data_IF_762568932364
#
_entry.id   IF_762568932364
#
_cell.length_a   1.000
_cell.length_b   1.000
_cell.length_c   1.000
_cell.angle_alpha   90.00
_cell.angle_beta   90.00
_cell.angle_gamma   90.00
#
_symmetry.space_group_name_H-M   'P 1'
#
loop_
_entity.id
_entity.type
_entity.pdbx_description
1 polymer ?
#
# COMPACT_ATOMS: atom_id res chain seq x y z
N UNK A 1 31.83 -15.13 32.37
CA UNK A 1 33.60 -15.23 31.36
C UNK A 1 32.73 -14.35 30.09
N UNK A 2 32.80 -12.70 30.78
CA UNK A 2 32.26 -11.42 29.49
C UNK A 2 32.95 -10.70 29.75
N UNK A 3 33.81 -10.02 29.82
CA UNK A 3 34.27 -9.36 30.36
C UNK A 3 33.99 -7.67 29.48
N UNK A 4 32.80 -6.59 29.65
CA UNK A 4 32.73 -5.42 29.29
C UNK A 4 33.51 -4.64 29.53
N UNK A 5 34.70 -4.49 28.24
CA UNK A 5 35.53 -3.37 28.28
C UNK A 5 34.94 -2.27 28.38
N UNK A 6 34.78 -1.14 29.29
CA UNK A 6 34.31 0.20 28.96
C UNK A 6 35.63 1.36 28.97
N UNK A 7 35.62 1.93 27.79
CA UNK A 7 37.06 2.46 27.43
C UNK A 7 36.86 4.03 28.60
N UNK A 8 37.82 3.72 29.88
CA UNK A 8 37.57 5.40 30.79
C UNK A 8 38.65 6.21 29.37
N UNK A 9 37.90 6.86 29.05
CA UNK A 9 39.14 7.90 28.30
C UNK A 9 38.04 8.62 27.16
N UNK A 10 36.92 9.51 27.02
CA UNK A 10 36.36 10.27 26.26
C UNK A 10 36.19 11.63 26.63
N UNK A 11 36.96 12.67 26.16
CA UNK A 11 36.94 13.77 26.10
C UNK A 11 35.96 14.36 25.77
N UNK A 12 35.41 15.08 26.32
CA UNK A 12 33.84 16.51 25.94
C UNK A 12 33.74 16.52 24.03
N UNK A 13 32.92 15.63 24.23
CA UNK A 13 32.18 15.00 22.53
C UNK A 13 31.03 16.45 22.58
N UNK A 14 32.03 17.05 21.86
CA UNK A 14 31.27 18.62 20.65
C UNK A 14 30.03 17.24 20.01
N UNK A 15 28.86 18.18 19.82
CA UNK A 15 27.93 17.83 18.72
C UNK A 15 28.68 17.84 17.48
N UNK A 16 28.54 15.95 16.82
CA UNK A 16 28.74 15.73 15.58
C UNK A 16 28.34 16.83 14.24
N UNK A 17 29.44 17.98 14.41
CA UNK A 17 29.10 18.59 13.01
C UNK A 17 28.72 17.90 11.87
N UNK A 18 27.28 17.49 11.94
CA UNK A 18 26.69 17.05 10.61
C UNK A 18 26.99 17.70 9.41
N UNK A 19 27.89 16.91 8.64
CA UNK A 19 28.61 17.32 7.10
C UNK A 19 27.55 17.13 6.24
N UNK A 20 26.84 18.17 5.66
CA UNK A 20 26.02 17.88 4.85
C UNK A 20 26.80 17.26 3.47
N UNK A 21 26.33 16.33 3.32
CA UNK A 21 27.05 15.65 2.15
C UNK A 21 26.72 16.46 1.12
N UNK A 22 27.79 17.11 -0.48
CA UNK A 22 27.05 16.98 -1.50
C UNK A 22 25.75 16.24 -2.16
N UNK A 23 25.94 15.45 -2.28
CA UNK A 23 24.49 14.72 -2.82
C UNK A 23 23.32 15.24 -1.33
N UNK A 24 23.54 15.34 0.03
CA UNK A 24 22.14 15.58 0.07
C UNK A 24 21.91 17.52 0.08
N UNK A 25 23.01 18.18 -0.40
CA UNK A 25 22.59 19.66 -1.06
C UNK A 25 21.47 19.51 -2.42
N UNK A 26 22.36 18.08 -2.90
CA UNK A 26 22.00 18.21 -4.49
C UNK A 26 20.51 17.45 -4.40
N UNK A 27 20.48 16.33 -3.66
CA UNK A 27 18.81 15.83 -3.42
C UNK A 27 17.98 16.83 -2.74
N UNK A 28 18.33 18.14 -2.09
CA UNK A 28 17.50 19.08 -1.40
C UNK A 28 17.21 19.67 -2.49
N UNK A 29 18.51 20.49 -3.12
CA UNK A 29 18.08 21.44 -4.77
C UNK A 29 17.00 20.35 -5.53
N UNK A 30 17.34 19.19 -6.12
CA UNK A 30 16.41 18.26 -6.58
C UNK A 30 14.94 18.51 -6.39
N UNK A 31 14.83 18.00 -5.15
CA UNK A 31 13.43 18.23 -4.45
C UNK A 31 12.67 19.36 -4.52
N UNK A 32 13.50 20.80 -4.27
CA UNK A 32 12.73 21.94 -4.63
C UNK A 32 12.67 22.51 -6.07
N UNK A 33 13.28 22.16 -6.62
CA UNK A 33 13.12 22.00 -8.24
C UNK A 33 12.04 21.17 -8.70
N UNK A 34 11.89 19.75 -8.32
CA UNK A 34 10.74 19.34 -8.67
C UNK A 34 9.74 19.96 -7.90
N UNK A 35 9.48 20.31 -6.28
CA UNK A 35 8.31 21.13 -6.33
C UNK A 35 8.31 22.41 -6.76
N UNK A 36 9.00 23.02 -7.01
CA UNK A 36 8.49 24.43 -7.87
C UNK A 36 8.34 24.09 -8.93
N UNK A 37 8.56 23.42 -10.17
CA UNK A 37 8.37 22.87 -11.44
C UNK A 37 6.68 22.61 -10.90
N UNK A 38 6.19 21.66 -10.47
CA UNK A 38 4.96 21.42 -10.38
C UNK A 38 4.09 22.62 -9.69
N UNK A 39 4.46 23.20 -8.66
CA UNK A 39 3.86 24.53 -8.49
C UNK A 39 3.21 25.56 -9.58
N UNK A 40 4.47 25.60 -10.34
CA UNK A 40 4.27 26.39 -11.86
C UNK A 40 3.61 25.73 -12.60
N UNK A 41 3.55 24.50 -13.18
CA UNK A 41 2.65 23.75 -13.77
C UNK A 41 1.06 23.31 -13.26
N UNK A 42 1.24 23.66 -12.28
CA UNK A 42 -0.36 24.09 -11.40
C UNK A 42 -1.28 25.21 -11.73
N UNK A 43 -0.09 26.23 -11.58
CA UNK A 43 -0.84 27.39 -11.61
C UNK A 43 -0.79 27.75 -13.08
N UNK A 44 -0.48 27.27 -14.09
CA UNK A 44 -0.58 27.57 -15.61
C UNK A 44 -1.71 26.56 -15.99
N UNK A 45 -1.68 25.35 -15.25
CA UNK A 45 -2.98 24.55 -15.08
C UNK A 45 -4.52 25.09 -15.47
N UNK A 46 -4.18 25.81 -13.81
CA UNK A 46 -5.49 26.76 -13.19
C UNK A 46 -5.74 28.00 -13.85
N UNK A 47 -4.60 28.60 -14.53
CA UNK A 47 -4.91 29.55 -15.42
C UNK A 47 -6.00 29.14 -16.90
N UNK A 48 -5.45 28.10 -17.69
CA UNK A 48 -6.08 27.71 -19.06
C UNK A 48 -7.77 26.82 -18.36
N UNK A 49 -7.67 26.60 -17.14
CA UNK A 49 -8.89 25.94 -16.74
C UNK A 49 -9.58 27.11 -16.39
N UNK A 50 -9.62 28.38 -15.49
CA UNK A 50 -10.20 29.42 -15.58
C UNK A 50 -10.40 30.61 -16.72
N UNK A 51 -9.68 30.40 -17.98
CA UNK A 51 -9.94 31.14 -19.00
C UNK A 51 -10.66 30.21 -19.86
N UNK A 52 -10.80 28.89 -19.69
CA UNK A 52 -11.86 27.92 -21.08
C UNK A 52 -11.15 27.80 -21.61
N UNK A 53 -9.71 27.47 -21.91
CA UNK A 53 -9.04 26.66 -22.59
C UNK A 53 -8.62 25.82 -22.66
N UNK A 54 -8.95 24.69 -21.37
CA UNK A 54 -8.37 23.26 -21.01
C UNK A 54 -10.19 23.18 -20.23
N UNK A 55 -10.73 22.00 -20.77
CA UNK A 55 -11.46 21.75 -19.90
C UNK A 55 -11.34 19.92 -19.77
N UNK A 56 -11.34 19.50 -18.36
CA UNK A 56 -11.27 18.40 -17.62
C UNK A 56 -12.09 17.98 -17.22
N UNK A 57 -12.82 16.33 -17.47
CA UNK A 57 -13.75 16.09 -17.44
C UNK A 57 -13.61 15.31 -16.34
N UNK A 58 -14.82 15.72 -15.46
CA UNK A 58 -14.62 15.50 -13.88
C UNK A 58 -14.54 16.42 -12.96
N UNK A 59 -13.91 17.36 -13.36
CA UNK A 59 -12.97 18.27 -12.45
C UNK A 59 -14.64 19.62 -12.09
N UNK A 60 -14.29 19.44 -10.21
CA UNK A 60 -15.49 20.01 -9.62
C UNK A 60 -14.90 20.91 -8.58
N UNK A 61 -15.63 22.10 -8.28
CA UNK A 61 -15.17 22.79 -6.87
C UNK A 61 -14.85 22.12 -5.33
N UNK A 62 -14.11 22.28 -5.28
CA UNK A 62 -13.09 21.63 -3.85
C UNK A 62 -13.43 22.20 -2.82
N UNK A 63 -13.59 21.67 -1.88
CA UNK A 63 -13.59 22.27 -0.08
C UNK A 63 -12.57 22.57 0.38
N UNK A 64 -11.39 22.68 0.10
CA UNK A 64 -10.02 23.18 0.47
C UNK A 64 -9.60 24.42 -0.42
N UNK A 65 -9.88 25.85 0.18
CA UNK A 65 -9.49 26.83 -0.36
C UNK A 65 -10.36 27.21 -1.71
N UNK A 66 -10.97 26.29 -2.17
CA UNK A 66 -11.75 26.40 -3.38
C UNK A 66 -11.33 26.06 -4.62
N UNK A 67 -10.17 25.37 -4.17
CA UNK A 67 -9.04 24.30 -5.20
C UNK A 67 -10.14 23.54 -6.37
N UNK A 68 -9.96 23.64 -7.45
CA UNK A 68 -10.81 22.54 -8.04
C UNK A 68 -10.23 20.94 -7.94
N UNK A 69 -11.01 20.96 -8.17
CA UNK A 69 -10.95 18.73 -7.23
C UNK A 69 -11.10 18.12 -9.01
N UNK A 70 -9.79 17.02 -9.37
CA UNK A 70 -10.47 16.26 -10.21
C UNK A 70 -10.63 15.30 -9.46
N UNK A 71 -11.83 14.65 -10.02
CA UNK A 71 -13.02 13.35 -9.87
C UNK A 71 -13.13 12.59 -11.33
N UNK A 72 -12.04 12.53 -12.04
CA UNK A 72 -12.41 11.50 -13.18
C UNK A 72 -11.69 10.44 -12.62
N UNK A 73 -10.63 10.27 -11.96
CA UNK A 73 -10.17 9.13 -11.45
C UNK A 73 -10.73 8.41 -10.36
N UNK A 74 -11.96 7.34 -10.24
CA UNK A 74 -12.82 5.98 -9.89
C UNK A 74 -11.78 6.35 -8.34
N UNK A 75 -10.24 5.70 -8.09
CA UNK A 75 -9.41 5.39 -6.83
C UNK A 75 -9.90 6.71 -6.15
N UNK A 76 -9.18 7.87 -6.29
CA UNK A 76 -9.22 9.06 -5.82
C UNK A 76 -10.53 9.78 -5.37
N UNK A 77 -11.77 9.48 -5.77
CA UNK A 77 -12.72 9.69 -5.73
C UNK A 77 -13.39 9.33 -4.68
N UNK A 78 -13.09 8.13 -4.92
CA UNK A 78 -13.88 6.76 -3.77
C UNK A 78 -12.92 7.02 -2.27
N UNK A 79 -11.81 7.05 -2.65
CA UNK A 79 -11.00 7.01 -1.02
C UNK A 79 -11.16 8.21 -0.56
N UNK A 80 -11.84 9.64 -1.27
CA UNK A 80 -12.28 10.87 -0.47
C UNK A 80 -13.67 10.85 -0.37
N UNK A 81 -14.32 9.88 -0.59
CA UNK A 81 -15.82 9.72 -0.25
C UNK A 81 -15.89 8.97 0.91
N UNK A 82 -14.47 8.10 1.28
CA UNK A 82 -14.74 7.32 2.73
C UNK A 82 -13.32 7.98 3.09
N UNK A 83 -12.64 9.09 3.06
CA UNK A 83 -11.97 9.80 3.92
C UNK A 83 -12.38 9.73 5.52
N UNK A 84 -13.78 10.01 5.70
CA UNK A 84 -13.85 10.53 6.98
C UNK A 84 -14.24 9.06 7.81
N UNK A 85 -15.01 7.97 6.98
CA UNK A 85 -15.02 6.48 7.57
C UNK A 85 -13.51 5.85 7.77
N UNK A 86 -12.59 6.05 6.83
CA UNK A 86 -11.03 6.06 7.00
C UNK A 86 -10.78 6.28 8.39
N UNK A 87 -10.53 7.42 8.79
CA UNK A 87 -9.86 8.29 9.55
C UNK A 87 -10.87 7.48 10.94
N UNK A 88 -12.05 7.70 11.16
CA UNK A 88 -13.05 7.08 12.38
C UNK A 88 -11.83 5.54 12.51
N UNK A 89 -12.37 4.74 10.91
CA UNK A 89 -11.68 3.40 11.46
C UNK A 89 -10.17 2.96 11.75
N UNK A 90 -9.44 4.25 11.78
CA UNK A 90 -8.25 4.26 12.06
C UNK A 90 -8.04 4.71 13.34
N UNK A 91 -8.56 5.63 13.89
CA UNK A 91 -8.55 5.96 15.14
C UNK A 91 -9.30 5.13 16.13
N UNK A 92 -9.61 4.11 15.78
CA UNK A 92 -10.52 3.16 16.54
C UNK A 92 -9.69 1.87 16.29
N UNK A 93 -9.13 1.59 15.22
CA UNK A 93 -8.02 0.40 14.94
C UNK A 93 -6.73 0.77 16.10
N UNK A 94 -6.45 2.06 16.00
CA UNK A 94 -5.08 2.72 17.19
C UNK A 94 -5.84 2.44 18.52
N UNK A 95 -6.75 2.66 19.12
CA UNK A 95 -7.71 2.59 19.94
C UNK A 95 -7.71 1.07 20.60
N UNK A 96 -7.89 0.18 19.92
CA UNK A 96 -8.40 -1.34 20.49
C UNK A 96 -6.93 -1.87 19.92
N UNK A 97 -5.84 -1.54 19.10
CA UNK A 97 -4.65 -2.24 19.19
C UNK A 97 -3.83 -1.92 20.56
N UNK A 98 -4.56 -0.82 20.95
CA UNK A 98 -3.50 -0.08 22.12
C UNK A 98 -4.29 -0.66 23.44
N UNK A 99 -5.01 -1.13 23.75
CA UNK A 99 -5.86 -1.81 24.55
C UNK A 99 -5.28 -3.16 24.43
N UNK A 100 -5.84 -4.10 22.93
CA UNK A 100 -5.06 -5.40 23.11
C UNK A 100 -3.46 -5.64 23.66
N UNK A 101 -2.66 -4.52 23.15
CA UNK A 101 -1.01 -4.49 23.57
C UNK A 101 -1.22 -4.45 25.34
N UNK A 102 -1.78 -3.50 25.85
CA UNK A 102 -1.78 -3.87 27.12
C UNK A 102 -2.49 -5.09 27.83
N UNK A 103 -3.71 -6.27 27.59
CA UNK A 103 -4.21 -7.01 27.77
C UNK A 103 -3.37 -8.16 27.50
N UNK A 104 -2.44 -8.18 26.61
CA UNK A 104 -1.91 -9.43 25.90
C UNK A 104 -0.90 -9.33 24.82
N UNK A 105 0.13 -8.73 25.62
CA UNK A 105 1.58 -8.59 25.19
C UNK A 105 2.01 -9.01 23.81
N UNK A 106 1.51 -10.52 24.03
CA UNK A 106 2.35 -11.43 23.19
C UNK A 106 1.17 -11.84 22.14
N UNK A 107 -0.06 -11.52 21.97
CA UNK A 107 -1.01 -11.78 20.63
C UNK A 107 -1.07 -10.57 19.89
N UNK A 108 0.13 -9.29 19.55
CA UNK A 108 0.17 -8.56 19.30
C UNK A 108 0.12 -8.72 17.63
N UNK A 109 0.83 -9.52 17.45
CA UNK A 109 0.87 -10.00 15.85
C UNK A 109 -0.50 -10.56 15.20
N UNK A 110 -0.88 -11.67 16.02
CA UNK A 110 -2.76 -12.32 16.11
C UNK A 110 -3.69 -11.14 15.99
N UNK A 111 -3.49 -10.11 16.66
CA UNK A 111 -4.67 -8.72 16.79
C UNK A 111 -4.36 -8.16 15.56
N UNK A 112 -3.33 -7.98 15.14
CA UNK A 112 -3.01 -7.47 13.68
C UNK A 112 -3.39 -8.10 12.39
N UNK A 113 -3.21 -9.47 12.64
CA UNK A 113 -3.46 -10.76 11.18
C UNK A 113 -4.91 -10.18 11.29
N UNK A 114 -5.43 -10.40 12.93
CA UNK A 114 -6.93 -10.53 12.55
C UNK A 114 -7.66 -9.45 11.55
N UNK A 115 -7.64 -8.46 12.31
CA UNK A 115 -7.82 -6.70 11.91
C UNK A 115 -7.66 -6.59 10.43
N UNK A 116 -6.31 -7.32 9.89
CA UNK A 116 -5.66 -6.88 8.86
C UNK A 116 -6.61 -7.81 7.50
N UNK A 117 -7.08 -8.84 7.95
CA UNK A 117 -7.81 -9.67 7.31
C UNK A 117 -8.97 -9.16 7.38
N UNK A 118 -9.81 -8.60 8.79
CA UNK A 118 -11.40 -8.23 8.49
C UNK A 118 -11.25 -6.69 7.65
N UNK A 119 -10.20 -5.95 7.73
CA UNK A 119 -9.87 -4.50 7.04
C UNK A 119 -9.80 -5.23 5.43
N UNK A 120 -9.23 -6.28 5.05
CA UNK A 120 -9.46 -6.32 3.58
C UNK A 120 -10.55 -7.08 3.03
N UNK A 121 -11.02 -7.65 3.56
CA UNK A 121 -12.29 -8.61 3.60
C UNK A 121 -13.73 -7.85 3.71
N UNK A 122 -13.71 -6.25 4.06
CA UNK A 122 -14.68 -5.34 3.94
C UNK A 122 -14.13 -4.54 2.81
N UNK A 123 -12.88 -4.41 2.10
CA UNK A 123 -12.40 -3.77 1.09
C UNK A 123 -12.96 -4.54 -0.35
N UNK A 124 -12.10 -5.92 -0.15
CA UNK A 124 -12.85 -6.72 -1.00
C UNK A 124 -13.59 -7.70 -1.51
N UNK A 125 -14.30 -8.05 -0.25
CA UNK A 125 -15.15 -9.32 -0.22
C UNK A 125 -14.55 -10.62 -0.37
N UNK A 126 -14.97 -11.58 -1.09
CA UNK A 126 -14.69 -12.96 -1.95
C UNK A 126 -13.25 -12.37 -2.70
N UNK A 127 -12.77 -11.27 -2.79
CA UNK A 127 -11.47 -11.07 -3.61
C UNK A 127 -10.52 -10.82 -2.49
N UNK A 128 -10.85 -11.00 -1.35
CA UNK A 128 -10.04 -11.37 -0.49
C UNK A 128 -9.04 -12.59 -0.41
N UNK A 129 -9.57 -13.49 -0.98
CA UNK A 129 -9.55 -15.05 -0.88
C UNK A 129 -8.30 -14.77 -1.72
N UNK A 130 -8.12 -14.50 -3.06
CA UNK A 130 -7.15 -14.00 -4.09
C UNK A 130 -6.55 -13.50 -3.70
N UNK A 131 -6.36 -12.57 -2.76
CA UNK A 131 -5.06 -10.94 -2.76
C UNK A 131 -4.51 -12.25 -1.51
N UNK A 132 -5.32 -12.90 -0.70
CA UNK A 132 -3.96 -14.19 0.62
C UNK A 132 -3.65 -15.15 -0.45
N UNK A 133 -4.35 -15.85 -1.47
CA UNK A 133 -3.18 -16.61 -1.95
C UNK A 133 -2.34 -16.51 -2.80
N UNK A 134 -2.31 -15.64 -3.98
CA UNK A 134 -0.96 -14.77 -3.99
C UNK A 134 -0.18 -14.00 -3.34
N UNK A 135 -0.36 -13.40 -2.10
CA UNK A 135 0.55 -13.43 -1.09
C UNK A 135 1.43 -14.55 -0.92
N UNK A 136 0.74 -15.38 0.07
CA UNK A 136 0.99 -17.05 0.24
C UNK A 136 2.08 -17.98 -0.61
N UNK A 137 1.74 -17.51 -1.90
CA UNK A 137 2.13 -18.32 -3.39
C UNK A 137 3.97 -17.23 -3.78
N UNK A 138 3.27 -16.00 -3.43
CA UNK A 138 5.01 -15.18 -3.47
C UNK A 138 5.94 -15.32 -2.30
N UNK A 139 4.89 -15.38 -0.93
CA UNK A 139 6.03 -15.72 -0.22
C UNK A 139 7.00 -17.08 -0.06
N UNK A 140 5.80 -18.60 -0.62
CA UNK A 140 6.61 -19.38 -0.30
C UNK A 140 7.46 -19.65 -1.79
N UNK A 141 7.43 -19.07 -2.56
CA UNK A 141 8.85 -18.90 -3.70
C UNK A 141 9.98 -18.16 -3.34
N UNK A 142 9.80 -17.18 -2.38
CA UNK A 142 10.47 -16.52 -1.74
C UNK A 142 11.49 -17.36 -0.71
N UNK A 143 10.75 -18.36 0.23
CA UNK A 143 10.83 -18.97 1.43
C UNK A 143 11.77 -20.26 0.53
N UNK A 144 11.42 -20.65 -0.45
CA UNK A 144 11.70 -21.93 -1.21
C UNK A 144 12.73 -21.63 -2.01
N UNK A 145 12.93 -20.57 -2.63
CA UNK A 145 14.17 -20.47 -3.53
C UNK A 145 15.14 -19.26 -3.19
N UNK A 146 15.20 -18.05 -2.30
CA UNK A 146 15.91 -17.81 -1.64
C UNK A 146 16.83 -16.99 -2.42
N UNK A 147 18.26 -16.54 -2.13
CA UNK A 147 18.90 -16.80 -3.20
C UNK A 147 19.23 -17.46 -4.47
N UNK A 148 18.57 -18.19 -4.66
CA UNK A 148 18.30 -18.60 -6.47
C UNK A 148 17.87 -17.73 -7.24
N UNK A 149 18.53 -17.78 -8.51
CA UNK A 149 18.10 -16.91 -9.77
C UNK A 149 16.15 -17.08 -10.53
N UNK A 150 15.78 -18.48 -9.74
CA UNK A 150 14.63 -18.64 -9.40
C UNK A 150 13.83 -18.17 -8.73
N UNK A 151 14.17 -17.94 -6.94
CA UNK A 151 13.17 -16.53 -7.21
C UNK A 151 12.74 -15.60 -8.05
N UNK A 152 13.78 -14.55 -8.32
CA UNK A 152 13.02 -13.28 -8.90
C UNK A 152 12.28 -13.74 -10.45
N UNK A 153 12.66 -14.91 -10.58
CA UNK A 153 11.86 -15.17 -11.79
C UNK A 153 10.80 -15.86 -12.14
N UNK A 154 10.60 -16.84 -10.62
CA UNK A 154 9.15 -17.45 -10.56
C UNK A 154 8.07 -15.69 -10.16
N UNK A 155 9.11 -15.25 -9.38
CA UNK A 155 7.91 -14.23 -8.88
C UNK A 155 7.52 -13.39 -9.91
N UNK A 156 8.28 -12.59 -10.40
CA UNK A 156 7.78 -12.15 -11.75
C UNK A 156 6.40 -13.13 -12.52
N UNK A 157 7.18 -14.08 -12.94
CA UNK A 157 6.29 -14.70 -13.93
C UNK A 157 5.06 -15.01 -13.24
N UNK A 158 4.65 -15.03 -11.77
CA UNK A 158 3.17 -15.42 -11.12
C UNK A 158 2.84 -14.53 -11.27
N UNK A 159 3.56 -12.89 -10.32
CA UNK A 159 3.01 -11.32 -10.72
C UNK A 159 2.17 -11.46 -12.13
N UNK A 160 3.22 -11.62 -13.02
CA UNK A 160 2.62 -11.16 -14.33
C UNK A 160 1.30 -11.91 -14.81
N UNK A 161 1.27 -13.10 -14.58
CA UNK A 161 0.12 -14.32 -15.09
C UNK A 161 -0.92 -13.69 -14.22
N UNK A 162 -0.80 -13.31 -12.52
CA UNK A 162 -1.90 -12.91 -12.16
C UNK A 162 -2.72 -11.67 -12.40
N UNK A 163 -1.87 -11.14 -12.63
CA UNK A 163 -2.48 -9.53 -13.46
C UNK A 163 -2.99 -9.67 -14.64
N UNK A 164 -2.29 -10.49 -15.51
CA UNK A 164 -3.27 -10.76 -16.40
C UNK A 164 -4.83 -11.24 -16.63
N UNK A 165 -4.60 -12.45 -15.44
CA UNK A 165 -5.54 -13.08 -15.27
C UNK A 165 -6.75 -12.41 -14.78
N UNK A 166 -5.98 -11.73 -13.80
CA UNK A 166 -7.21 -10.89 -13.09
C UNK A 166 -7.69 -10.06 -14.01
N UNK A 167 -7.06 -9.19 -14.86
CA UNK A 167 -7.75 -8.49 -16.14
C UNK A 167 -8.59 -8.96 -16.73
N UNK A 168 -8.29 -9.89 -17.09
CA UNK A 168 -8.79 -11.37 -17.97
C UNK A 168 -9.95 -11.28 -17.79
N UNK A 169 -10.19 -12.09 -16.30
CA UNK A 169 -11.52 -12.79 -15.67
C UNK A 169 -12.06 -11.43 -14.57
N UNK A 170 -11.89 -10.22 -15.13
CA UNK A 170 -12.82 -9.25 -14.31
C UNK A 170 -12.39 -9.47 -12.70
N UNK A 171 -11.12 -10.12 -12.27
CA UNK A 171 -11.06 -10.04 -11.01
C UNK A 171 -11.52 -11.67 -10.42
N UNK A 172 -11.83 -12.43 -11.19
CA UNK A 172 -12.53 -13.76 -11.23
C UNK A 172 -13.84 -13.26 -10.33
N UNK A 173 -14.73 -12.45 -10.81
CA UNK A 173 -16.05 -12.36 -10.42
C UNK A 173 -17.01 -13.21 -10.50
N UNK A 174 -16.74 -14.32 -11.71
CA UNK A 174 -17.67 -15.15 -12.09
C UNK A 174 -17.69 -16.57 -10.98
N UNK A 175 -16.41 -16.50 -10.09
CA UNK A 175 -15.95 -17.88 -9.29
C UNK A 175 -17.38 -17.48 -7.60
N UNK A 176 -17.83 -18.62 -7.59
CA UNK A 176 -19.12 -18.88 -6.95
C UNK A 176 -18.59 -19.97 -5.96
N UNK A 177 -18.33 -19.65 -4.64
CA UNK A 177 -18.04 -20.54 -3.60
C UNK A 177 -18.90 -21.08 -3.05
N UNK A 178 -20.27 -20.49 -2.69
CA UNK A 178 -21.15 -21.26 -2.02
C UNK A 178 -21.37 -22.80 -3.59
N UNK A 179 -21.10 -22.61 -4.36
CA UNK A 179 -21.29 -24.04 -5.65
C UNK A 179 -19.92 -24.86 -5.14
N UNK A 180 -18.88 -24.46 -5.14
CA UNK A 180 -17.90 -25.43 -4.88
C UNK A 180 -17.06 -25.97 -3.45
N UNK A 181 -18.06 -25.02 -2.28
CA UNK A 181 -17.03 -25.67 -0.86
C UNK A 181 -18.30 -25.68 -0.27
N UNK A 182 -19.73 -25.90 -0.79
CA UNK A 182 -21.16 -25.78 -0.24
C UNK A 182 -21.68 -24.84 0.49
N UNK A 183 -22.64 -24.93 0.95
CA UNK A 183 -23.91 -23.64 1.09
C UNK A 183 -23.31 -22.67 2.57
N UNK A 184 -22.68 -23.62 3.28
CA UNK A 184 -21.81 -22.38 4.21
C UNK A 184 -20.89 -21.42 3.94
N UNK A 185 -20.23 -21.34 2.26
CA UNK A 185 -19.53 -20.62 1.70
C UNK A 185 -20.29 -19.15 0.95
N UNK A 186 -21.92 -19.76 0.81
CA UNK A 186 -22.29 -19.12 0.29
C UNK A 186 -22.64 -17.02 0.44
N UNK A 187 -22.52 -16.79 1.63
CA UNK A 187 -22.38 -15.61 2.39
C UNK A 187 -20.94 -14.98 1.57
N UNK A 188 -20.13 -15.15 1.26
CA UNK A 188 -18.79 -14.90 0.39
C UNK A 188 -19.36 -14.34 -0.84
N UNK A 189 -20.23 -15.36 -1.63
CA UNK A 189 -20.83 -14.86 -2.75
C UNK A 189 -21.45 -13.82 -2.59
N UNK A 190 -22.47 -13.43 -1.35
CA UNK A 190 -23.27 -12.16 -1.61
C UNK A 190 -22.33 -10.83 -1.18
N UNK A 191 -21.08 -10.64 -1.12
CA UNK A 191 -20.06 -9.66 -1.04
C UNK A 191 -19.03 -9.83 -1.73
N UNK A 192 -19.41 -8.73 -2.90
CA UNK A 192 -17.79 -8.57 -3.65
C UNK A 192 -16.95 -7.28 -2.86
N UNK A 193 -17.26 -6.67 -1.60
CA UNK A 193 -16.24 -5.30 -1.33
C UNK A 193 -16.77 -4.21 -1.69
N UNK A 194 -16.05 -3.07 -1.35
CA UNK A 194 -16.58 -2.25 -1.38
C UNK A 194 -15.62 -1.61 -2.61
N UNK A 195 -14.09 -2.46 -3.15
CA UNK A 195 -13.79 -2.15 -4.20
C UNK A 195 -13.13 -3.43 -4.77
N UNK A 196 -13.15 -3.82 -6.11
CA UNK A 196 -12.53 -4.99 -6.71
C UNK A 196 -10.91 -5.24 -6.65
N UNK A 197 -10.79 -5.81 -6.06
CA UNK A 197 -9.76 -6.62 -5.83
C UNK A 197 -8.25 -6.62 -6.37
N UNK A 198 -8.70 -6.64 -7.67
CA UNK A 198 -7.50 -6.37 -8.98
C UNK A 198 -7.07 -5.02 -9.25
N UNK A 199 -7.53 -4.54 -9.31
CA UNK A 199 -7.45 -2.63 -8.82
C UNK A 199 -6.21 -1.75 -7.81
N UNK A 200 -6.44 -2.64 -6.72
CA UNK A 200 -5.79 -1.96 -6.17
C UNK A 200 -4.16 -2.93 -6.02
N UNK A 201 -4.34 -4.45 -6.14
CA UNK A 201 -3.38 -5.48 -6.40
C UNK A 201 -2.32 -5.08 -6.88
N UNK A 202 -2.13 -4.63 -8.05
CA UNK A 202 -1.31 -3.81 -8.98
C UNK A 202 0.13 -3.02 -7.86
N UNK A 203 -0.40 -2.65 -6.83
CA UNK A 203 0.71 -1.70 -6.19
C UNK A 203 1.00 -2.35 -4.92
N UNK A 204 0.50 -3.75 -4.29
CA UNK A 204 0.65 -4.53 -4.04
C UNK A 204 1.62 -5.70 -4.46
N UNK A 205 1.40 -5.98 -5.49
CA UNK A 205 2.21 -6.89 -6.34
C UNK A 205 4.19 -6.24 -6.91
N UNK A 206 4.19 -4.59 -6.61
CA UNK A 206 5.66 -4.45 -6.53
C UNK A 206 6.11 -4.68 -5.23
N UNK A 207 5.45 -4.57 -4.37
CA UNK A 207 6.00 -4.68 -2.90
C UNK A 207 6.49 -6.43 -2.39
N UNK A 208 5.64 -7.53 -3.17
CA UNK A 208 5.63 -8.66 -3.48
C UNK A 208 7.06 -9.20 -3.98
N UNK A 209 7.11 -8.16 -5.27
CA UNK A 209 8.65 -8.50 -5.86
C UNK A 209 9.52 -7.94 -5.07
N UNK A 210 9.59 -6.54 -4.88
CA UNK A 210 10.15 -6.33 -3.91
C UNK A 210 11.36 -7.30 -2.71
N UNK A 211 10.33 -7.56 -2.15
CA UNK A 211 10.15 -8.63 -0.98
C UNK A 211 11.47 -10.01 -1.76
N UNK A 212 10.70 -10.39 -2.35
CA UNK A 212 11.30 -11.59 -2.74
C UNK A 212 12.99 -11.29 -3.72
N UNK A 213 12.95 -10.08 -3.73
CA UNK A 213 14.71 -9.46 -4.67
C UNK A 213 14.93 -9.14 -3.54
N UNK A 214 14.75 -8.76 -2.34
CA UNK A 214 15.90 -8.31 -1.05
C UNK A 214 16.02 -9.49 -0.88
N UNK A 215 15.24 -11.01 -0.49
CA UNK A 215 15.83 -12.32 -0.08
C UNK A 215 16.77 -12.57 -1.26
N UNK A 216 16.68 -12.88 -2.59
CA UNK A 216 17.44 -13.00 -3.42
C UNK A 216 18.62 -12.09 -2.95
N UNK A 217 18.80 -11.27 -2.71
CA UNK A 217 20.56 -10.65 -2.38
C UNK A 217 20.72 -10.50 -0.99
N UNK A 218 19.78 -10.72 -0.06
CA UNK A 218 20.37 -11.03 1.59
C UNK A 218 21.35 -12.02 1.71
#
# INVERSE_FOLDING_TARGET
PFRLYLPLGESRAGFPRMRVSMWTIASICLWGWLLWTSAVMHSEYRGDIKSGLMSVAGLRNGWLLNLPIDLSDHQWRVLRGFSGALIVGMVVHVWLSSIARKLHPTAHSLFYAVSNIGFITFLHGKGTIWVLLVGAAVFSIGQVFKGSRLNPALTWALCIAVNCASDYYHGFEGVRFGRYLGSGFSWLDRYGGVYSWQTQFNLSLLRYVSFNMELYWA
#
